data_IF_899238711222
#
_entry.id   IF_899238711222
#
_cell.length_a   1.000
_cell.length_b   1.000
_cell.length_c   1.000
_cell.angle_alpha   90.00
_cell.angle_beta   90.00
_cell.angle_gamma   90.00
#
_symmetry.space_group_name_H-M   'P 1'
#
loop_
_entity.id
_entity.type
_entity.pdbx_description
1 polymer ?
#
# COMPACT_ATOMS: atom_id res chain seq x y z
N UNK A 1 9.19 15.52 16.76
CA UNK A 1 8.79 14.83 15.87
C UNK A 1 8.05 13.61 16.83
N UNK A 2 6.58 13.31 16.56
CA UNK A 2 5.45 12.53 17.49
C UNK A 2 6.16 10.74 17.80
N UNK A 3 5.92 10.18 17.97
CA UNK A 3 6.18 9.01 18.22
C UNK A 3 5.34 8.00 16.72
N UNK A 4 4.24 8.44 16.65
CA UNK A 4 3.54 8.30 15.48
C UNK A 4 4.12 8.40 14.11
N UNK A 5 4.90 9.72 13.84
CA UNK A 5 5.47 10.23 12.91
C UNK A 5 7.13 8.64 12.89
N UNK A 6 7.63 8.97 13.59
CA UNK A 6 8.94 8.10 13.89
C UNK A 6 8.22 6.44 13.29
N UNK A 7 7.25 5.46 14.19
CA UNK A 7 6.71 5.06 13.48
C UNK A 7 6.03 4.81 12.17
N UNK A 8 5.69 6.11 11.60
CA UNK A 8 5.77 6.52 9.87
C UNK A 8 6.97 6.25 9.57
N UNK A 9 7.99 6.70 9.54
CA UNK A 9 9.23 6.64 8.96
C UNK A 9 9.93 5.73 9.08
N UNK A 10 10.07 4.60 9.94
CA UNK A 10 10.48 3.30 9.93
C UNK A 10 9.59 2.60 9.46
N UNK A 11 8.49 2.72 9.29
CA UNK A 11 7.57 1.79 8.69
C UNK A 11 7.16 1.88 7.06
N UNK A 12 7.87 2.87 6.77
CA UNK A 12 7.82 3.82 5.12
C UNK A 12 9.27 2.94 4.74
N UNK A 13 10.37 3.58 5.31
CA UNK A 13 11.70 3.47 5.09
C UNK A 13 11.73 1.76 4.91
N UNK A 14 10.99 0.68 5.73
CA UNK A 14 11.42 -0.78 5.45
C UNK A 14 10.51 -1.17 4.69
N UNK A 15 9.62 -0.45 4.21
CA UNK A 15 8.56 -0.90 2.47
C UNK A 15 9.14 -0.43 1.76
N UNK A 16 9.85 0.37 1.42
CA UNK A 16 10.63 0.70 0.15
C UNK A 16 11.78 0.16 0.32
N UNK A 17 12.10 -0.04 1.27
CA UNK A 17 13.60 -1.45 1.37
C UNK A 17 13.60 -2.51 1.15
N UNK A 18 12.19 -3.55 1.26
CA UNK A 18 11.53 -4.20 0.75
C UNK A 18 11.32 -4.26 -0.26
N UNK A 19 10.67 -3.21 -0.65
CA UNK A 19 10.50 -3.87 -2.11
C UNK A 19 11.29 -3.50 -3.16
N UNK A 20 12.43 -2.63 -2.71
CA UNK A 20 13.71 -2.32 -3.88
C UNK A 20 13.71 -3.79 -4.13
N UNK A 21 14.14 -4.78 -2.63
CA UNK A 21 15.00 -5.93 -2.57
C UNK A 21 14.25 -6.79 -3.33
N UNK A 22 12.78 -6.68 -3.01
CA UNK A 22 11.65 -7.67 -3.95
C UNK A 22 11.94 -7.59 -5.65
N UNK A 23 12.03 -6.17 -6.08
CA UNK A 23 12.08 -5.93 -7.45
C UNK A 23 13.77 -6.59 -8.03
N UNK A 24 14.82 -6.11 -7.02
CA UNK A 24 16.25 -6.39 -7.48
C UNK A 24 16.32 -8.11 -7.57
N UNK A 25 15.63 -8.82 -6.92
CA UNK A 25 15.64 -10.17 -7.02
C UNK A 25 14.78 -10.79 -7.96
N UNK A 26 13.99 -10.46 -8.76
CA UNK A 26 12.67 -11.07 -9.29
C UNK A 26 12.74 -9.89 -10.78
N UNK A 27 13.16 -9.90 -11.52
CA UNK A 27 13.70 -8.39 -12.52
C UNK A 27 12.40 -8.85 -13.93
N UNK A 28 12.62 -10.16 -13.35
CA UNK A 28 11.70 -10.99 -15.33
C UNK A 28 11.09 -12.30 -15.00
N UNK A 29 10.49 -12.54 -14.10
CA UNK A 29 10.06 -13.87 -13.86
C UNK A 29 8.61 -14.13 -12.74
N UNK A 30 7.93 -13.91 -13.91
CA UNK A 30 6.54 -15.12 -13.10
C UNK A 30 5.63 -13.97 -12.82
N UNK A 31 4.37 -13.67 -13.41
CA UNK A 31 3.16 -12.99 -13.01
C UNK A 31 2.21 -13.77 -11.72
N UNK A 32 3.38 -14.27 -10.90
CA UNK A 32 2.70 -13.93 -9.03
C UNK A 32 3.39 -13.07 -8.45
N UNK A 33 2.35 -12.69 -7.76
CA UNK A 33 2.02 -11.47 -6.40
C UNK A 33 2.68 -11.92 -5.47
N UNK A 34 3.75 -10.91 -4.85
CA UNK A 34 4.97 -11.42 -3.65
C UNK A 34 3.69 -12.09 -2.50
N UNK A 35 2.86 -12.11 -2.65
CA UNK A 35 1.66 -13.32 -1.87
C UNK A 35 1.86 -14.43 -2.09
N UNK A 36 1.98 -14.36 -3.35
CA UNK A 36 2.01 -16.32 -3.64
C UNK A 36 3.86 -17.15 -3.48
N UNK A 37 4.51 -15.92 -2.99
CA UNK A 37 6.30 -16.36 -3.43
C UNK A 37 6.11 -17.07 -1.43
N UNK A 38 5.46 -16.17 -0.84
CA UNK A 38 5.31 -16.32 0.17
C UNK A 38 4.45 -17.33 1.37
N UNK A 39 3.63 -17.90 0.36
CA UNK A 39 2.69 -18.59 0.51
C UNK A 39 3.22 -20.25 0.47
N UNK A 40 4.57 -20.37 0.32
CA UNK A 40 4.94 -21.85 -0.28
C UNK A 40 4.74 -22.63 0.67
N UNK A 41 4.93 -22.22 2.05
CA UNK A 41 5.31 -23.12 3.43
C UNK A 41 4.53 -22.61 4.32
N UNK A 42 3.58 -23.04 5.14
CA UNK A 42 2.52 -22.66 6.54
C UNK A 42 2.73 -21.83 7.51
N UNK A 43 4.34 -22.10 8.04
CA UNK A 43 4.92 -21.39 9.01
C UNK A 43 5.37 -20.15 8.60
N UNK A 44 6.01 -19.78 7.59
CA UNK A 44 6.10 -18.61 6.74
C UNK A 44 5.14 -17.94 6.53
N UNK A 45 4.20 -18.69 5.84
CA UNK A 45 2.77 -17.81 5.90
C UNK A 45 2.38 -17.12 7.21
N UNK A 46 2.27 -17.51 8.53
CA UNK A 46 1.78 -17.41 9.30
C UNK A 46 2.42 -15.90 10.22
N UNK A 47 3.89 -16.39 9.78
CA UNK A 47 4.63 -14.95 10.00
C UNK A 47 4.87 -14.14 8.90
N UNK A 48 4.43 -14.22 8.02
CA UNK A 48 4.08 -12.99 7.19
C UNK A 48 2.78 -12.09 7.29
N UNK A 49 1.85 -13.01 7.24
CA UNK A 49 0.51 -12.67 7.47
C UNK A 49 0.73 -11.48 8.98
N UNK A 50 1.12 -12.35 10.16
CA UNK A 50 1.49 -11.39 11.28
C UNK A 50 2.06 -10.37 11.63
N UNK A 51 3.54 -9.87 10.41
CA UNK A 51 4.56 -8.96 10.35
C UNK A 51 3.24 -8.49 9.54
N UNK A 52 2.72 -8.67 7.98
CA UNK A 52 2.12 -7.54 7.79
C UNK A 52 0.99 -6.85 8.60
N UNK A 53 0.21 -7.70 9.42
CA UNK A 53 -0.69 -7.33 10.26
C UNK A 53 -0.13 -6.23 11.03
N UNK A 54 1.03 -6.84 11.90
CA UNK A 54 1.44 -5.58 12.63
C UNK A 54 2.28 -4.04 11.69
N UNK A 55 3.04 -4.55 10.86
CA UNK A 55 3.20 -3.51 9.61
C UNK A 55 2.21 -2.90 9.27
N UNK A 56 0.76 -3.50 9.01
CA UNK A 56 -0.03 -2.35 9.07
C UNK A 56 -0.37 -1.73 9.65
N UNK A 57 -1.14 -2.03 11.12
CA UNK A 57 -1.54 -1.54 11.99
C UNK A 57 -0.75 -0.27 12.77
N UNK A 58 0.75 -0.45 12.77
CA UNK A 58 1.78 0.77 12.59
C UNK A 58 1.56 1.45 11.39
N UNK A 59 1.07 1.45 10.33
CA UNK A 59 1.49 2.15 9.08
C UNK A 59 -0.10 2.71 9.36
N UNK A 60 -1.40 2.17 9.42
CA UNK A 60 -3.05 2.82 9.39
C UNK A 60 -2.28 3.40 10.82
N UNK A 61 -1.83 3.69 11.63
CA UNK A 61 -1.79 4.34 12.89
C UNK A 61 -0.90 5.52 12.48
N UNK A 62 0.22 5.50 12.13
CA UNK A 62 1.02 6.27 11.57
C UNK A 62 -0.17 7.15 10.87
N UNK A 63 -1.50 6.79 9.85
CA UNK A 63 -2.33 7.53 8.59
C UNK A 63 -3.28 8.53 9.30
N UNK A 64 -3.95 7.21 10.72
CA UNK A 64 -5.09 7.86 11.66
C UNK A 64 -4.36 9.06 12.51
N UNK A 65 -2.86 8.84 13.20
CA UNK A 65 -2.96 9.94 14.38
C UNK A 65 -1.99 10.31 13.96
N UNK A 66 -0.78 10.58 12.35
CA UNK A 66 -0.20 11.52 12.43
C UNK A 66 -0.47 12.29 11.37
N UNK A 67 -0.99 11.77 9.99
CA UNK A 67 -1.26 12.31 9.20
C UNK A 67 -2.39 13.31 8.82
N UNK A 68 -3.59 12.33 9.59
CA UNK A 68 -5.33 12.91 9.04
C UNK A 68 -4.91 14.50 9.80
N UNK A 69 -4.26 14.24 11.72
CA UNK A 69 -4.71 15.49 11.98
C UNK A 69 -3.37 16.71 11.58
N UNK A 70 -2.38 16.17 11.11
CA UNK A 70 -1.09 16.97 10.95
C UNK A 70 -1.49 17.77 9.72
N UNK A 71 -2.24 17.50 8.62
CA UNK A 71 -2.73 17.78 7.24
C UNK A 71 -4.12 18.26 7.66
N UNK A 72 -4.93 18.39 8.39
CA UNK A 72 -5.98 18.48 8.56
C UNK A 72 -6.98 17.93 7.10
N UNK A 73 -6.41 16.92 7.24
CA UNK A 73 -7.64 16.06 5.89
C UNK A 73 -8.83 15.60 6.45
N UNK A 74 -10.13 15.69 5.30
CA UNK A 74 -11.16 15.42 5.81
C UNK A 74 -11.75 14.22 6.67
N UNK A 75 -12.92 14.41 7.24
CA UNK A 75 -13.20 13.12 7.90
C UNK A 75 -13.61 11.89 7.19
N UNK A 76 -13.82 11.98 5.77
CA UNK A 76 -14.34 10.53 5.26
C UNK A 76 -12.84 9.82 4.78
N UNK A 77 -11.64 10.68 5.13
CA UNK A 77 -10.79 10.02 5.26
C UNK A 77 -10.18 9.06 5.74
N UNK A 78 -10.88 9.43 7.63
CA UNK A 78 -10.73 8.34 8.90
C UNK A 78 -11.60 6.78 7.90
N UNK A 79 -12.72 7.09 7.49
CA UNK A 79 -13.61 5.68 7.01
C UNK A 79 -12.70 5.06 6.11
N UNK A 80 -12.00 5.63 4.97
CA UNK A 80 -11.22 4.90 4.17
C UNK A 80 -9.64 4.60 4.29
N UNK A 81 -9.40 4.75 5.64
CA UNK A 81 -7.77 4.57 6.55
C UNK A 81 -8.75 3.17 7.16
N UNK A 82 -9.61 2.98 8.09
CA UNK A 82 -10.51 1.89 8.66
C UNK A 82 -10.54 0.85 7.44
N UNK A 83 -11.11 1.43 6.65
CA UNK A 83 -11.90 0.45 5.80
C UNK A 83 -10.54 -0.10 5.01
N UNK A 84 -9.18 0.42 4.94
CA UNK A 84 -8.67 -0.19 3.92
C UNK A 84 -7.48 -0.81 5.14
N UNK A 85 -7.65 -0.63 6.22
CA UNK A 85 -7.35 -1.69 7.23
C UNK A 85 -7.69 -3.35 7.47
N UNK A 86 -9.41 -3.01 7.21
CA UNK A 86 -9.69 -4.46 7.28
C UNK A 86 -9.30 -4.98 6.14
N UNK A 87 -9.44 -4.67 4.92
CA UNK A 87 -9.11 -4.54 3.77
C UNK A 87 -7.68 -5.66 3.75
N UNK A 88 -6.76 -4.84 4.11
CA UNK A 88 -5.38 -5.50 4.48
C UNK A 88 -5.06 -6.47 5.30
N UNK A 89 -6.25 -6.53 6.21
CA UNK A 89 -6.11 -7.86 6.95
C UNK A 89 -6.68 -8.77 6.50
N UNK A 90 -7.54 -8.72 5.60
CA UNK A 90 -8.33 -10.16 4.43
C UNK A 90 -7.12 -10.26 3.66
N UNK A 91 -6.50 -9.43 2.93
CA UNK A 91 -5.27 -9.97 2.31
C UNK A 91 -4.13 -10.55 2.77
N UNK A 92 -3.46 -9.99 4.17
CA UNK A 92 -2.74 -10.91 5.22
C UNK A 92 -2.78 -12.09 5.49
N UNK A 93 -3.67 -12.00 5.92
CA UNK A 93 -4.91 -13.59 6.33
C UNK A 93 -5.49 -14.74 5.54
N UNK A 94 -5.17 -14.29 4.18
CA UNK A 94 -5.90 -15.27 3.20
C UNK A 94 -4.53 -15.60 2.09
N UNK A 95 -3.82 -16.91 2.46
CA UNK A 95 -3.02 -17.50 1.76
C UNK A 95 -3.12 -17.54 0.27
N UNK A 96 -2.18 -16.83 -0.44
CA UNK A 96 -2.36 -17.10 -2.19
C UNK A 96 -1.95 -18.33 -2.65
N UNK A 97 -1.93 -19.38 -1.70
CA UNK A 97 -2.35 -20.57 -2.39
C UNK A 97 -3.55 -21.28 -2.20
N UNK A 98 -4.23 -20.97 -1.28
CA UNK A 98 -5.77 -21.25 -1.38
C UNK A 98 -6.75 -20.89 -2.73
N UNK A 99 -5.70 -19.81 -3.55
CA UNK A 99 -6.34 -19.78 -4.82
C UNK A 99 -6.32 -20.79 -5.88
N UNK A 100 -5.74 -21.79 -5.58
CA UNK A 100 -5.37 -22.91 -6.60
C UNK A 100 -7.30 -23.49 -6.66
N UNK A 101 -7.85 -23.48 -5.75
CA UNK A 101 -8.86 -24.72 -5.69
C UNK A 101 -10.30 -24.15 -5.20
N UNK A 102 -10.40 -22.73 -4.67
CA UNK A 102 -11.74 -22.26 -4.18
C UNK A 102 -11.80 -20.76 -4.49
N UNK A 103 -12.63 -21.26 -5.51
CA UNK A 103 -13.12 -19.54 -6.07
C UNK A 103 -13.71 -18.21 -5.78
N UNK A 104 -14.69 -18.41 -4.37
CA UNK A 104 -14.61 -17.41 -3.29
C UNK A 104 -13.80 -16.94 -2.86
N UNK A 105 -12.57 -17.77 -2.43
CA UNK A 105 -11.24 -16.99 -1.59
C UNK A 105 -11.05 -16.20 -2.42
N UNK A 106 -10.61 -16.36 -3.55
CA UNK A 106 -9.67 -16.08 -4.42
C UNK A 106 -10.11 -14.29 -4.84
N UNK A 107 -12.00 -14.42 -4.99
CA UNK A 107 -12.45 -13.01 -4.73
C UNK A 107 -12.10 -12.28 -4.01
N UNK A 108 -11.96 -12.61 -2.75
CA UNK A 108 -12.31 -12.07 -1.64
C UNK A 108 -10.64 -11.15 -1.37
N UNK A 109 -9.81 -12.14 -1.65
CA UNK A 109 -8.27 -11.25 -2.00
C UNK A 109 -8.14 -10.53 -2.88
N UNK A 110 -8.97 -10.93 -4.13
CA UNK A 110 -8.34 -10.07 -5.19
C UNK A 110 -9.33 -8.30 -4.73
N UNK A 111 -10.47 -8.56 -4.34
CA UNK A 111 -11.36 -7.37 -3.83
C UNK A 111 -10.68 -7.19 -2.19
N UNK A 112 -10.01 -7.39 -1.56
CA UNK A 112 -8.99 -6.81 -0.48
C UNK A 112 -7.52 -5.89 -1.04
N UNK A 113 -7.23 -6.02 -1.88
CA UNK A 113 -6.07 -6.09 -2.65
C UNK A 113 -6.61 -4.33 -3.62
N UNK A 114 -7.77 -4.86 -3.92
CA UNK A 114 -8.69 -3.45 -4.79
C UNK A 114 -9.32 -2.53 -3.60
N UNK A 115 -9.45 -3.21 -2.55
CA UNK A 115 -9.52 -1.87 -1.84
C UNK A 115 -8.85 -0.82 -1.00
N UNK A 116 -7.45 -1.93 -0.98
CA UNK A 116 -6.15 -0.78 -0.64
C UNK A 116 -6.07 -0.04 -1.17
N UNK A 117 -5.78 -0.66 -2.90
CA UNK A 117 -4.97 0.19 -3.69
C UNK A 117 -6.24 1.23 -3.88
N UNK A 118 -7.52 1.62 -3.54
CA UNK A 118 -8.53 2.40 -3.75
C UNK A 118 -8.12 3.68 -3.22
N UNK A 119 -7.94 2.88 -1.94
CA UNK A 119 -8.06 3.78 -0.32
C UNK A 119 -6.43 4.27 -0.54
N UNK A 120 -5.42 4.20 -1.09
CA UNK A 120 -4.02 4.92 -1.24
C UNK A 120 -4.41 5.98 -2.27
N UNK A 121 -5.22 5.85 -3.65
CA UNK A 121 -5.54 6.93 -4.37
C UNK A 121 -6.46 7.85 -3.54
N UNK A 122 -7.18 7.51 -2.92
CA UNK A 122 -8.34 8.32 -2.48
C UNK A 122 -7.38 9.20 -1.32
N UNK A 123 -6.46 8.24 -0.97
CA UNK A 123 -5.82 8.80 0.30
C UNK A 123 -4.98 10.45 0.01
N UNK A 124 -4.06 9.95 -1.08
CA UNK A 124 -2.96 10.54 -1.69
C UNK A 124 -3.87 11.99 -2.69
N UNK A 125 -5.29 11.75 -3.02
CA UNK A 125 -5.93 12.93 -3.59
C UNK A 125 -6.33 14.07 -2.56
N UNK A 126 -6.92 12.92 -1.37
CA UNK A 126 -7.07 13.95 -0.26
C UNK A 126 -5.89 15.08 0.53
N UNK A 127 -4.98 14.32 0.61
CA UNK A 127 -3.46 15.29 0.73
C UNK A 127 -3.63 16.15 -0.67
N UNK A 128 -3.52 16.10 -1.71
CA UNK A 128 -3.83 16.93 -2.76
C UNK A 128 -4.77 18.12 -2.65
N UNK A 129 -5.68 17.46 -2.68
CA UNK A 129 -7.19 18.47 -2.91
C UNK A 129 -7.15 19.38 -1.36
N UNK A 130 -7.04 18.64 -0.16
CA UNK A 130 -7.55 19.12 1.04
C UNK A 130 -6.24 19.38 2.35
N UNK A 131 -5.06 18.98 1.81
CA UNK A 131 -4.05 18.81 3.20
C UNK A 131 -3.41 20.70 2.95
N UNK A 132 -3.69 21.22 4.69
CA UNK A 132 -3.05 22.40 4.63
C UNK A 132 -1.32 22.45 5.39
N UNK A 133 -0.87 23.14 5.02
CA UNK A 133 0.58 23.61 5.83
C UNK A 133 1.75 22.66 4.82
N UNK A 134 1.11 21.50 3.98
CA UNK A 134 2.08 21.20 2.92
C UNK A 134 3.24 21.74 2.63
N UNK A 135 4.88 21.29 2.88
CA UNK A 135 6.02 22.03 2.04
C UNK A 135 5.97 21.80 0.66
N UNK A 136 6.62 22.82 -0.15
CA UNK A 136 6.61 22.89 -1.74
C UNK A 136 6.70 21.31 -2.34
N UNK A 137 8.21 20.96 -2.01
CA UNK A 137 8.30 19.88 -2.51
C UNK A 137 7.76 18.05 -2.46
N UNK A 138 7.16 18.15 -0.52
CA UNK A 138 5.86 17.03 -0.60
C UNK A 138 4.88 17.43 -1.81
N UNK A 139 4.23 18.60 -1.43
CA UNK A 139 3.27 18.84 -2.34
C UNK A 139 3.84 18.35 -3.68
N UNK A 140 4.98 19.00 -4.25
CA UNK A 140 4.88 18.69 -5.74
C UNK A 140 4.85 16.17 -6.09
N UNK A 141 5.70 16.20 -5.32
CA UNK A 141 5.58 14.90 -5.15
C UNK A 141 4.59 14.23 -5.12
N UNK A 142 3.15 14.58 -3.73
CA UNK A 142 2.26 14.24 -3.61
C UNK A 142 1.18 14.39 -4.89
N UNK A 143 1.59 15.50 -5.87
CA UNK A 143 0.54 15.54 -7.48
C UNK A 143 1.11 14.70 -8.14
N UNK A 144 2.68 14.25 -8.55
CA UNK A 144 3.25 13.43 -8.92
C UNK A 144 2.56 11.87 -8.88
N UNK A 145 2.73 11.83 -7.62
CA UNK A 145 2.21 10.37 -7.06
C UNK A 145 0.65 10.15 -7.30
N UNK A 146 -0.36 11.04 -7.28
CA UNK A 146 -1.70 11.27 -7.59
C UNK A 146 -1.64 11.18 -8.62
N UNK A 147 -1.29 11.48 -9.80
CA UNK A 147 -1.18 11.02 -11.12
C UNK A 147 -1.30 10.11 -11.44
N UNK A 148 -0.08 9.65 -11.04
CA UNK A 148 0.80 8.41 -11.46
C UNK A 148 0.36 7.05 -10.99
N UNK A 149 0.19 7.15 -9.77
CA UNK A 149 -0.67 6.48 -9.04
C UNK A 149 -1.68 6.03 -9.32
N UNK A 150 -2.73 6.96 -9.69
CA UNK A 150 -3.82 6.20 -10.38
C UNK A 150 -3.70 6.06 -11.70
N UNK A 151 -2.63 5.96 -12.75
CA UNK A 151 -2.80 5.59 -14.11
C UNK A 151 -2.16 3.64 -13.14
N UNK A 152 -1.26 4.04 -12.84
CA UNK A 152 -0.88 2.70 -12.14
C UNK A 152 -1.93 1.95 -12.00
N UNK A 153 -2.91 2.34 -10.79
CA UNK A 153 -3.94 1.59 -10.18
C UNK A 153 -4.95 1.29 -11.30
N UNK A 154 -4.90 2.31 -12.50
CA UNK A 154 -5.92 1.39 -13.43
C UNK A 154 -5.17 0.75 -13.99
N UNK A 155 -3.90 0.27 -14.59
CA UNK A 155 -2.90 -0.55 -15.05
C UNK A 155 -3.29 -1.74 -14.44
N UNK A 156 -3.14 -1.56 -12.90
CA UNK A 156 -3.57 -2.77 -12.17
C UNK A 156 -4.88 -3.76 -12.10
N UNK A 157 -6.10 -2.92 -12.24
CA UNK A 157 -7.19 -2.96 -12.62
C UNK A 157 -7.18 -4.18 -13.98
N UNK A 158 -6.85 -3.41 -14.88
CA UNK A 158 -6.28 -4.02 -16.19
C UNK A 158 -5.62 -5.17 -15.98
N UNK A 159 -4.77 -5.63 -15.53
CA UNK A 159 -3.53 -6.50 -15.09
C UNK A 159 -4.37 -7.57 -14.85
N UNK A 160 -5.25 -7.07 -13.73
CA UNK A 160 -5.85 -8.31 -13.20
C UNK A 160 -6.88 -9.60 -13.69
N UNK A 161 -7.75 -8.27 -15.44
CA UNK A 161 -8.27 -8.94 -16.22
C UNK A 161 -7.25 -9.43 -17.77
N UNK A 162 -6.43 -8.91 -18.15
CA UNK A 162 -5.84 -8.80 -19.76
C UNK A 162 -4.43 -8.65 -19.58
N UNK A 163 -3.65 -8.35 -18.94
CA UNK A 163 -2.44 -7.64 -18.75
C UNK A 163 -1.50 -8.18 -17.69
N UNK A 164 -1.45 -9.47 -17.21
CA UNK A 164 -1.17 -9.48 -16.08
C UNK A 164 0.69 -9.55 -16.00
N UNK A 165 1.44 -9.46 -17.13
CA UNK A 165 3.25 -9.29 -16.78
C UNK A 165 3.41 -7.88 -16.37
N UNK A 166 2.39 -6.60 -16.46
CA UNK A 166 2.30 -5.26 -16.10
C UNK A 166 1.69 -4.85 -13.94
N UNK A 167 1.71 -6.28 -13.88
CA UNK A 167 0.73 -6.27 -12.28
C UNK A 167 1.50 -6.00 -11.57
N UNK A 168 2.90 -6.83 -11.21
CA UNK A 168 3.93 -6.13 -10.41
C UNK A 168 4.72 -5.14 -10.48
N UNK A 169 5.30 -4.36 -11.62
CA UNK A 169 5.63 -3.29 -11.98
C UNK A 169 4.39 -2.08 -11.54
N UNK A 170 3.87 -2.04 -11.83
CA UNK A 170 2.40 -1.62 -11.52
C UNK A 170 2.14 -1.49 -10.00
N UNK A 171 1.97 -2.14 -8.99
CA UNK A 171 1.95 -2.65 -8.03
C UNK A 171 3.63 -1.60 -7.34
N UNK A 172 4.73 -2.37 -7.32
CA UNK A 172 5.73 -1.52 -6.59
C UNK A 172 5.53 -0.48 -6.79
N UNK A 173 5.74 0.29 -7.98
CA UNK A 173 5.63 1.74 -8.47
C UNK A 173 4.46 2.79 -7.74
N UNK A 174 3.39 1.78 -7.55
CA UNK A 174 2.20 2.84 -6.77
C UNK A 174 2.59 2.49 -5.48
N UNK A 175 2.95 1.37 -4.81
CA UNK A 175 3.33 1.49 -3.38
C UNK A 175 4.56 2.46 -2.98
N UNK A 176 5.80 2.38 -4.10
CA UNK A 176 7.35 2.76 -3.76
C UNK A 176 6.40 4.45 -3.70
N UNK A 177 5.89 4.88 -5.01
CA UNK A 177 5.66 6.74 -5.69
C UNK A 177 4.62 7.02 -3.81
N UNK A 178 3.93 5.95 -3.45
CA UNK A 178 2.84 6.73 -1.86
C UNK A 178 3.73 6.59 -0.75
N UNK A 179 4.61 5.45 -0.52
CA UNK A 179 5.74 5.36 0.69
C UNK A 179 6.95 7.13 0.40
N UNK A 180 7.06 6.96 -0.91
CA UNK A 180 7.88 8.17 -0.88
C UNK A 180 7.70 9.58 -0.54
N UNK A 181 6.03 9.65 -1.10
CA UNK A 181 5.66 10.90 -0.57
C UNK A 181 5.15 11.02 0.85
N UNK A 182 4.49 9.72 1.18
CA UNK A 182 4.51 10.23 3.04
C UNK A 182 5.16 10.11 3.59
N UNK A 183 6.43 9.63 3.17
CA UNK A 183 8.51 9.68 4.03
C UNK A 183 8.52 11.34 3.94
N UNK A 184 8.60 12.24 2.60
CA UNK A 184 9.15 13.06 2.41
C UNK A 184 8.07 14.60 3.50
N UNK A 185 6.64 14.22 3.48
CA UNK A 185 5.54 14.84 4.25
C UNK A 185 6.00 14.38 5.68
N UNK A 186 6.71 13.05 5.87
CA UNK A 186 6.89 13.09 7.13
C UNK A 186 8.20 13.72 7.84
N UNK A 187 8.85 13.91 7.01
CA UNK A 187 10.11 14.84 7.02
C UNK A 187 10.45 15.88 7.00
N UNK A 188 8.69 16.29 6.48
CA UNK A 188 8.41 18.32 6.43
C UNK A 188 9.43 18.33 5.10
N UNK A 189 9.76 17.51 4.00
CA UNK A 189 10.56 18.07 3.27
C UNK A 189 9.81 19.06 1.71
#
# INVERSE_FOLDING_TARGET
>A
MSPWQIIGIASLTLVLLFGLAVLLRNPTKSADTISLHIASKRHYFIIAALLLTFAGGAFYGFLLFWLLPSYQLPNFVYWVIISSFFAQLIVAWIPANSLRERSKVKTLHTFGGILVGTAMIICIWAVVLFGNNIPSISYAVAIITAIVGTACYITLILGLWRYKQLLLISEITMIGLFSITLLLLALQL
#
